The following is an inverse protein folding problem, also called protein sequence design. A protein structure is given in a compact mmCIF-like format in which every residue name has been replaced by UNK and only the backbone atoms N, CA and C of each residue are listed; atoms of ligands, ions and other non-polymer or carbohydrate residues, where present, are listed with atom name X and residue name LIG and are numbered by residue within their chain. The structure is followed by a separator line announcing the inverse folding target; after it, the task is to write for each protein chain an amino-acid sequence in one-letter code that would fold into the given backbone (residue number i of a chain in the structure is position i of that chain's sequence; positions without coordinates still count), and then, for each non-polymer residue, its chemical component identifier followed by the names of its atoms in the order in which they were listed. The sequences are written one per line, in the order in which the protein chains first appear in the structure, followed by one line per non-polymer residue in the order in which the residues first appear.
data_IF_867618584416
#
_entry.id   IF_867618584416
#
_cell.length_a   1.000
_cell.length_b   1.000
_cell.length_c   1.000
_cell.angle_alpha   90.00
_cell.angle_beta   90.00
_cell.angle_gamma   90.00
#
_symmetry.space_group_name_H-M   'P 1'
#
loop_
_entity.id
_entity.type
_entity.pdbx_description
1 polymer ?
#
# COMPACT_ATOMS: atom_id res chain seq x y z
N UNK A 1 3.00 -3.58 -26.52
CA UNK A 1 1.84 -2.97 -25.18
C UNK A 1 1.68 -4.08 -24.01
N UNK A 2 2.46 -4.12 -23.42
CA UNK A 2 2.31 -4.86 -22.24
C UNK A 2 1.15 -4.24 -21.31
N UNK A 3 -0.08 -4.58 -20.82
CA UNK A 3 -0.53 -4.21 -19.83
C UNK A 3 -0.10 -4.39 -18.28
N UNK A 4 1.14 -3.36 -18.10
CA UNK A 4 1.49 -2.89 -16.61
C UNK A 4 0.23 -3.34 -15.96
N UNK A 5 -0.08 -4.49 -15.46
CA UNK A 5 -1.37 -3.90 -14.37
C UNK A 5 -0.67 -3.45 -13.25
N UNK A 6 -0.14 -2.20 -13.09
CA UNK A 6 0.20 -1.72 -11.94
C UNK A 6 -0.46 -2.07 -10.53
N UNK A 7 0.52 -2.86 -9.88
CA UNK A 7 0.00 -2.93 -8.54
C UNK A 7 0.93 -1.66 -7.75
N UNK A 8 -0.03 -0.95 -8.43
CA UNK A 8 0.19 0.66 -7.91
C UNK A 8 -1.25 1.74 -7.61
N UNK A 9 -1.82 0.80 -6.31
CA UNK A 9 -3.05 1.52 -5.81
C UNK A 9 -3.20 0.53 -4.78
N UNK A 10 -2.44 0.88 -3.37
CA UNK A 10 -3.52 0.83 -2.00
C UNK A 10 -2.63 1.59 -1.55
N UNK A 11 -2.17 3.07 -2.15
CA UNK A 11 -2.05 4.05 -0.78
C UNK A 11 -3.15 4.90 -0.65
N UNK A 12 -3.30 4.78 0.88
CA UNK A 12 -4.21 6.15 0.96
C UNK A 12 -5.59 5.82 1.05
N UNK A 13 -6.37 5.16 1.40
CA UNK A 13 -7.63 5.49 2.35
C UNK A 13 -8.20 4.68 3.28
N UNK A 14 -7.53 4.63 4.31
CA UNK A 14 -7.98 3.62 6.07
C UNK A 14 -8.49 4.62 6.95
N UNK A 15 -8.38 6.10 6.86
CA UNK A 15 -8.61 6.65 7.58
C UNK A 15 -10.25 6.71 8.24
N UNK A 16 -11.37 5.78 7.94
CA UNK A 16 -12.45 6.19 7.81
C UNK A 16 -12.67 6.28 9.15
N UNK A 17 -11.88 6.21 10.21
CA UNK A 17 -12.53 6.05 11.94
C UNK A 17 -11.65 6.58 12.70
N UNK A 18 -9.99 7.08 12.15
CA UNK A 18 -9.72 7.82 13.39
C UNK A 18 -10.16 9.47 13.75
N UNK A 19 -9.80 9.30 15.24
CA UNK A 19 -10.34 10.55 15.86
C UNK A 19 -8.54 11.62 15.91
N UNK A 20 -8.88 12.47 15.05
CA UNK A 20 -7.47 13.16 14.84
C UNK A 20 -7.53 14.13 16.09
N UNK A 21 -6.31 14.09 16.43
CA UNK A 21 -5.37 15.08 17.67
C UNK A 21 -4.72 16.55 17.22
N UNK A 22 -5.12 17.64 17.74
CA UNK A 22 -4.31 18.45 17.25
C UNK A 22 -3.74 19.71 18.05
N UNK A 23 -2.16 19.59 17.82
CA UNK A 23 -1.25 19.91 18.59
C UNK A 23 -1.54 21.99 18.13
N UNK A 24 -2.31 22.37 19.18
CA UNK A 24 -2.63 24.04 18.49
C UNK A 24 -1.77 24.98 18.52
N UNK A 25 -0.52 24.57 19.16
CA UNK A 25 0.95 25.52 18.75
C UNK A 25 1.33 25.39 17.42
N UNK A 26 1.41 24.26 16.75
CA UNK A 26 1.98 24.30 15.69
C UNK A 26 1.27 24.26 14.19
N UNK A 27 -0.47 24.49 14.33
CA UNK A 27 -1.27 24.26 13.46
C UNK A 27 -0.94 22.82 12.65
N UNK A 28 -0.92 21.89 13.41
CA UNK A 28 -0.25 20.00 13.06
C UNK A 28 -1.55 19.32 13.64
N UNK A 29 -2.25 18.77 12.74
CA UNK A 29 -3.49 17.67 13.41
C UNK A 29 -2.78 16.26 12.72
N UNK A 30 -2.84 15.10 14.13
CA UNK A 30 -1.88 14.07 13.32
C UNK A 30 -3.54 13.08 13.67
N UNK A 31 -3.27 12.23 13.01
CA UNK A 31 -4.49 10.58 13.62
C UNK A 31 -3.29 9.55 13.29
N UNK A 32 -3.80 8.74 14.23
CA UNK A 32 -3.31 7.17 14.40
C UNK A 32 -4.81 6.02 14.19
N UNK A 33 -4.30 5.33 13.55
CA UNK A 33 -5.32 4.00 13.51
C UNK A 33 -4.57 3.01 13.62
N UNK A 34 -5.01 2.05 14.42
CA UNK A 34 -4.75 0.31 14.63
C UNK A 34 -5.60 -0.44 14.44
N UNK A 35 -5.45 -1.55 13.25
CA UNK A 35 -6.03 -2.67 12.82
C UNK A 35 -5.56 -3.69 13.83
N UNK A 36 -6.67 -4.41 13.99
CA UNK A 36 -6.63 -5.78 14.65
C UNK A 36 -6.96 -6.94 13.97
N UNK A 37 -6.70 -8.12 13.18
CA UNK A 37 -7.89 -8.46 12.72
C UNK A 37 -8.20 -8.48 11.67
N UNK A 38 -8.21 -7.14 11.26
CA UNK A 38 -8.71 -6.57 10.00
C UNK A 38 -8.38 -7.50 8.85
N UNK A 39 -9.58 -7.59 8.03
CA UNK A 39 -9.92 -8.63 6.88
C UNK A 39 -9.98 -7.78 5.85
N UNK A 40 -9.56 -7.67 4.70
CA UNK A 40 -9.93 -7.15 3.19
C UNK A 40 -9.87 -8.34 2.29
N UNK A 41 -10.76 -8.18 1.35
CA UNK A 41 -10.68 -8.80 0.08
C UNK A 41 -11.22 -8.35 -0.77
N UNK A 42 -10.14 -8.48 -2.19
CA UNK A 42 -10.06 -7.61 -3.22
C UNK A 42 -9.70 -8.67 -4.43
N UNK A 43 -10.12 -8.43 -5.82
CA UNK A 43 -9.60 -8.66 -6.65
C UNK A 43 -8.74 -8.40 -7.31
N UNK A 44 -7.08 -9.18 -7.32
CA UNK A 44 -6.06 -8.77 -7.59
C UNK A 44 -4.97 -10.07 -8.17
N UNK A 45 -4.74 -10.21 -9.52
CA UNK A 45 -4.06 -11.22 -10.11
C UNK A 45 -2.73 -11.35 -8.82
N UNK A 46 -1.89 -13.11 -8.97
CA UNK A 46 -0.99 -13.40 -8.80
C UNK A 46 0.08 -12.24 -9.25
N UNK A 47 1.20 -12.32 -8.37
CA UNK A 47 2.27 -10.99 -8.63
C UNK A 47 3.01 -11.83 -9.42
N UNK A 48 3.28 -12.94 -9.53
CA UNK A 48 4.15 -14.00 -10.26
C UNK A 48 3.39 -14.63 -11.96
N UNK A 49 2.60 -14.57 -11.75
CA UNK A 49 2.03 -15.13 -12.90
C UNK A 49 1.12 -14.30 -13.41
N UNK A 50 0.70 -13.29 -13.11
CA UNK A 50 -0.50 -12.54 -13.94
C UNK A 50 -1.91 -13.08 -13.68
N UNK A 51 -1.96 -14.59 -13.54
CA UNK A 51 -3.27 -15.00 -13.35
C UNK A 51 -4.28 -14.66 -12.08
N UNK A 52 -5.46 -14.30 -12.72
CA UNK A 52 -6.71 -13.34 -12.50
C UNK A 52 -6.88 -14.46 -11.06
N UNK A 53 -7.25 -13.37 -9.78
CA UNK A 53 -7.79 -13.84 -8.96
C UNK A 53 -8.32 -12.98 -7.37
N UNK A 54 -8.88 -13.84 -6.91
CA UNK A 54 -9.09 -13.04 -5.42
C UNK A 54 -8.43 -13.38 -4.23
N UNK A 55 -7.72 -12.05 -3.75
CA UNK A 55 -7.12 -12.51 -2.42
C UNK A 55 -7.80 -11.66 -1.20
N UNK A 56 -7.74 -12.89 -0.15
CA UNK A 56 -8.26 -11.97 1.46
C UNK A 56 -6.99 -12.21 1.95
N UNK A 57 -6.57 -10.97 2.79
CA UNK A 57 -5.91 -10.71 4.09
C UNK A 57 -6.42 -10.28 5.29
N UNK A 58 -5.52 -11.12 6.01
CA UNK A 58 -5.98 -10.81 7.62
C UNK A 58 -4.59 -10.20 7.84
N UNK A 59 -5.00 -9.03 8.78
CA UNK A 59 -3.67 -7.95 9.37
C UNK A 59 -3.52 -7.38 10.55
N UNK A 60 -2.86 -7.29 11.08
CA UNK A 60 -2.56 -6.06 12.00
C UNK A 60 -1.50 -5.46 11.51
N UNK A 61 -1.97 -3.78 11.86
CA UNK A 61 -1.45 -2.78 11.67
C UNK A 61 -1.37 -1.54 12.03
N UNK A 62 -0.84 -0.08 11.53
CA UNK A 62 -0.36 0.76 12.07
C UNK A 62 -0.65 1.72 10.81
N UNK A 63 -2.11 2.45 10.77
CA UNK A 63 -1.44 3.86 10.27
C UNK A 63 -1.10 5.19 10.61
N UNK A 64 -0.65 6.00 10.41
CA UNK A 64 -0.73 7.42 11.04
C UNK A 64 0.11 8.34 10.28
N UNK A 65 -0.75 9.40 10.05
CA UNK A 65 -0.80 10.61 8.80
C UNK A 65 -0.22 12.04 9.91
N UNK A 66 0.08 12.94 9.59
CA UNK A 66 0.22 14.52 9.98
C UNK A 66 0.14 15.52 8.97
N UNK A 67 -0.84 16.61 8.89
CA UNK A 67 -0.69 17.44 8.59
C UNK A 67 -0.44 18.71 8.97
N UNK A 68 -0.15 19.95 8.35
CA UNK A 68 0.10 21.04 8.66
C UNK A 68 -1.14 21.93 7.91
N UNK A 69 -2.18 22.13 8.85
CA UNK A 69 -3.50 22.82 8.44
C UNK A 69 -3.66 24.26 8.50
N UNK A 70 -2.54 24.95 9.45
CA UNK A 70 -2.56 26.22 9.54
C UNK A 70 -0.75 26.33 10.07
N UNK A 71 -0.73 28.16 9.33
CA UNK A 71 0.51 28.56 9.76
C UNK A 71 1.69 28.42 8.15
N UNK A 72 3.13 28.48 8.10
CA UNK A 72 3.87 28.36 7.49
C UNK A 72 4.23 27.16 6.98
N UNK A 73 3.89 26.63 5.96
CA UNK A 73 3.67 24.94 5.46
C UNK A 73 2.34 24.74 5.45
N UNK A 74 1.64 25.33 5.77
CA UNK A 74 -0.09 24.54 5.63
C UNK A 74 -0.49 23.83 4.15
N UNK A 75 -0.76 22.51 4.17
CA UNK A 75 -0.98 22.00 3.01
C UNK A 75 0.21 21.00 2.71
N UNK A 76 1.28 20.97 3.98
CA UNK A 76 2.28 20.01 3.94
C UNK A 76 1.92 18.59 4.78
N UNK A 77 1.77 17.65 4.18
CA UNK A 77 1.22 16.08 5.01
C UNK A 77 2.57 14.92 4.83
N UNK A 78 2.31 13.95 5.96
CA UNK A 78 3.03 12.91 5.90
C UNK A 78 2.32 11.62 6.43
N UNK A 79 2.26 10.13 5.71
CA UNK A 79 1.53 9.07 6.13
C UNK A 79 2.11 7.98 6.21
N UNK A 80 2.35 6.98 6.84
CA UNK A 80 2.68 5.99 7.12
C UNK A 80 1.87 4.88 7.28
N UNK A 81 1.81 3.69 6.37
CA UNK A 81 1.55 2.67 7.25
C UNK A 81 1.89 1.42 7.00
N UNK A 82 2.05 0.48 7.88
CA UNK A 82 2.94 -0.99 8.25
C UNK A 82 1.72 -2.16 8.89
N UNK A 83 1.68 -2.91 8.24
CA UNK A 83 1.00 -4.13 8.43
C UNK A 83 1.68 -5.55 8.33
N UNK A 84 1.47 -6.22 8.98
CA UNK A 84 1.71 -7.90 8.54
C UNK A 84 0.64 -8.87 9.10
N UNK A 85 0.79 -9.80 8.17
CA UNK A 85 -0.62 -10.68 8.25
C UNK A 85 -0.30 -11.99 7.08
N UNK A 86 -1.69 -12.64 6.99
CA UNK A 86 -2.00 -13.57 6.50
C UNK A 86 -2.65 -13.61 4.98
N UNK A 87 -2.44 -14.39 4.31
CA UNK A 87 -3.09 -14.08 2.57
C UNK A 87 -3.46 -15.20 2.00
N UNK A 88 -4.75 -15.33 1.98
CA UNK A 88 -5.23 -16.31 0.90
C UNK A 88 -6.24 -16.06 -0.66
N UNK A 89 -5.15 -16.39 -1.44
CA UNK A 89 -5.39 -16.36 -2.91
C UNK A 89 -6.34 -17.34 -3.50
N UNK A 90 -7.20 -16.95 -4.19
CA UNK A 90 -8.39 -18.03 -4.77
C UNK A 90 -8.25 -17.86 -6.19
N UNK A 91 -7.48 -18.23 -7.16
CA UNK A 91 -7.89 -17.97 -8.96
C UNK A 91 -8.81 -18.14 -9.29
N UNK A 92 -8.73 -17.33 -10.37
CA UNK A 92 -10.20 -17.34 -10.91
C UNK A 92 -10.47 -18.78 -12.05
N UNK A 93 -9.35 -19.08 -12.29
CA UNK A 93 -9.46 -20.44 -12.61
C UNK A 93 -9.10 -21.78 -12.23
N UNK A 94 -10.23 -22.27 -11.84
CA UNK A 94 -9.69 -23.30 -10.68
C UNK A 94 -9.01 -24.52 -10.93
N UNK A 95 -8.30 -24.79 -12.16
CA UNK A 95 -7.31 -25.55 -12.60
C UNK A 95 -5.68 -25.11 -12.28
N UNK A 96 -5.48 -23.96 -11.35
CA UNK A 96 -4.66 -23.07 -11.24
C UNK A 96 -4.62 -22.97 -9.17
N UNK A 97 -3.22 -23.13 -9.01
CA UNK A 97 -3.35 -23.57 -7.60
C UNK A 97 -3.86 -22.25 -6.37
N UNK A 98 -4.79 -23.02 -5.39
CA UNK A 98 -4.70 -21.58 -4.60
C UNK A 98 -3.19 -21.21 -3.73
N UNK A 99 -3.32 -20.21 -3.23
CA UNK A 99 -1.99 -19.93 -2.59
C UNK A 99 -2.42 -19.04 -1.19
N UNK A 100 -1.40 -19.90 -0.28
CA UNK A 100 -1.94 -19.08 1.30
C UNK A 100 -0.78 -18.77 2.19
N UNK A 101 -0.51 -17.69 2.90
CA UNK A 101 1.18 -17.50 3.45
C UNK A 101 0.80 -16.41 4.65
N UNK A 102 2.09 -15.53 4.29
CA UNK A 102 2.21 -14.22 5.49
C UNK A 102 2.62 -13.36 4.52
N UNK A 103 2.58 -11.99 4.59
CA UNK A 103 2.72 -11.24 3.88
C UNK A 103 3.50 -9.73 5.36
N UNK A 104 4.07 -9.23 4.51
CA UNK A 104 4.26 -7.51 5.56
C UNK A 104 4.76 -6.90 4.23
N UNK A 105 3.96 -5.30 4.90
CA UNK A 105 3.91 -4.31 3.80
C UNK A 105 4.36 -2.81 4.62
N UNK A 106 4.72 -1.88 4.01
CA UNK A 106 5.48 -0.54 4.60
C UNK A 106 4.93 0.24 3.57
N UNK A 107 4.92 1.30 3.72
CA UNK A 107 4.28 2.12 2.87
C UNK A 107 4.90 3.59 3.73
N UNK A 108 5.19 5.20 2.60
CA UNK A 108 5.36 6.01 3.56
C UNK A 108 5.27 7.30 2.56
N UNK A 109 4.68 8.34 3.05
CA UNK A 109 3.94 9.33 2.14
C UNK A 109 4.43 10.71 2.56
N UNK A 110 5.09 11.60 1.49
CA UNK A 110 5.44 13.17 1.83
C UNK A 110 4.64 13.86 0.81
N UNK A 111 4.03 15.00 0.91
CA UNK A 111 3.00 15.80 0.31
C UNK A 111 3.61 17.17 0.82
N UNK A 112 3.21 18.13 -0.21
CA UNK A 112 2.72 19.54 0.07
C UNK A 112 1.72 19.74 -1.54
N UNK A 113 1.55 21.09 -1.35
CA UNK A 113 0.59 21.45 -2.09
C UNK A 113 1.48 21.69 -3.78
N UNK A 114 2.67 21.20 -3.87
CA UNK A 114 3.65 21.08 -5.62
C UNK A 114 3.91 20.04 -5.32
N UNK A 115 4.15 18.97 -4.40
CA UNK A 115 4.87 17.69 -4.49
C UNK A 115 3.88 16.31 -3.82
N UNK A 116 3.86 15.29 -4.40
CA UNK A 116 4.05 14.13 -3.49
C UNK A 116 4.81 12.96 -3.87
N UNK A 117 5.41 12.21 -2.66
CA UNK A 117 6.53 11.35 -2.73
C UNK A 117 5.96 10.64 -1.75
N UNK A 118 5.99 8.85 -2.65
CA UNK A 118 5.92 7.99 -1.68
C UNK A 118 6.55 6.76 -2.22
N UNK A 119 7.18 6.19 -1.39
CA UNK A 119 7.97 4.68 -1.40
C UNK A 119 6.93 3.69 -0.50
N UNK A 120 6.83 2.55 -1.29
CA UNK A 120 6.57 1.61 -0.52
C UNK A 120 7.40 -0.12 -0.71
N UNK A 121 7.20 -0.90 0.31
CA UNK A 121 7.87 -2.23 0.25
C UNK A 121 6.80 -2.69 0.63
N UNK A 122 6.79 -4.52 -0.24
CA UNK A 122 5.95 -5.19 -0.31
C UNK A 122 6.55 -6.52 0.15
N UNK A 123 6.27 -7.37 0.94
CA UNK A 123 6.96 -8.59 0.54
C UNK A 123 5.71 -9.86 0.79
N UNK A 124 5.57 -11.29 0.14
CA UNK A 124 4.89 -12.31 1.14
C UNK A 124 5.70 -13.47 0.42
N UNK A 125 5.25 -14.10 1.52
CA UNK A 125 5.72 -16.11 1.21
C UNK A 125 4.56 -16.94 1.69
N UNK A 126 4.32 -18.03 0.53
CA UNK A 126 2.87 -18.34 0.79
C UNK A 126 3.56 -20.08 0.24
N UNK A 127 2.58 -20.81 0.01
CA UNK A 127 2.85 -22.46 -0.45
C UNK A 127 1.25 -22.47 -1.25
N UNK A 128 1.57 -23.02 -2.71
CA UNK A 128 0.28 -23.57 -3.40
C UNK A 128 -0.30 -24.83 -2.86
N UNK A 129 -1.60 -24.98 -3.72
CA UNK A 129 -1.76 -26.00 -3.13
C UNK A 129 -1.61 -27.11 -3.97
N UNK A 130 -0.64 -27.21 -5.13
CA UNK A 130 -0.30 -27.85 -5.62
C UNK A 130 1.43 -28.64 -4.71
N UNK A 131 1.64 -27.38 -3.98
CA UNK A 131 2.91 -27.64 -3.48
C UNK A 131 3.59 -26.88 -4.15
N UNK A 132 3.91 -25.87 -4.73
CA UNK A 132 4.50 -24.96 -4.99
C UNK A 132 4.72 -23.74 -4.29
N UNK A 133 5.72 -22.47 -4.36
CA UNK A 133 5.75 -21.76 -3.52
C UNK A 133 5.76 -20.27 -4.04
N UNK A 134 5.57 -19.63 -3.45
CA UNK A 134 5.26 -18.07 -3.64
C UNK A 134 5.88 -17.21 -3.26
N UNK A 135 7.12 -16.73 -3.55
CA UNK A 135 7.96 -15.26 -2.76
C UNK A 135 7.95 -14.34 -3.66
N UNK A 136 7.58 -13.04 -3.33
CA UNK A 136 7.26 -12.13 -3.55
C UNK A 136 7.90 -10.95 -3.12
N UNK A 137 8.39 -10.10 -4.12
CA UNK A 137 8.97 -8.65 -3.15
C UNK A 137 9.15 -7.89 -3.99
N UNK A 138 8.44 -6.72 -3.58
CA UNK A 138 8.26 -5.49 -4.24
C UNK A 138 8.40 -3.92 -3.63
N UNK A 139 9.56 -3.12 -4.33
CA UNK A 139 10.28 -2.15 -3.99
C UNK A 139 9.80 -1.24 -4.70
N UNK A 140 8.80 0.39 -4.32
CA UNK A 140 8.59 1.23 -5.53
C UNK A 140 8.63 2.60 -4.92
N UNK A 141 8.75 3.14 -5.63
CA UNK A 141 9.27 4.72 -5.45
C UNK A 141 8.65 5.66 -6.22
N UNK A 142 7.68 7.04 -6.11
CA UNK A 142 6.90 7.61 -6.82
C UNK A 142 7.36 9.06 -6.59
N UNK A 143 7.54 10.02 -7.24
CA UNK A 143 7.39 11.37 -7.00
C UNK A 143 6.99 12.25 -8.02
N UNK A 144 5.96 12.41 -7.98
CA UNK A 144 4.79 13.82 -8.53
C UNK A 144 5.04 15.18 -8.26
N UNK A 145 5.39 15.95 -9.41
CA UNK A 145 5.40 17.37 -9.10
C UNK A 145 3.71 18.01 -9.43
N UNK A 146 3.46 19.09 -9.02
CA UNK A 146 1.74 19.46 -8.94
C UNK A 146 0.99 18.45 -9.07
N UNK A 147 0.92 17.63 -7.70
CA UNK A 147 -0.15 16.65 -8.42
C UNK A 147 -1.49 17.24 -8.67
N UNK A 148 -1.60 18.29 -7.84
CA UNK A 148 -2.83 19.29 -8.24
C UNK A 148 -4.01 20.03 -9.11
N UNK A 149 -2.72 20.31 -9.88
CA UNK A 149 -2.73 21.25 -11.13
C UNK A 149 -2.47 20.60 -12.42
N UNK A 150 -0.80 19.66 -12.44
CA UNK A 150 -0.50 18.95 -13.77
C UNK A 150 0.58 18.07 -13.59
N UNK A 151 0.05 17.12 -12.68
CA UNK A 151 0.69 16.30 -12.08
C UNK A 151 1.86 15.89 -13.69
N UNK A 152 3.30 16.19 -12.90
CA UNK A 152 4.43 15.54 -13.75
C UNK A 152 5.44 14.81 -12.83
N UNK A 153 5.45 13.02 -13.47
CA UNK A 153 6.16 12.45 -12.57
C UNK A 153 7.30 12.24 -12.94
N UNK A 154 8.27 12.68 -11.83
CA UNK A 154 9.47 13.25 -12.67
C UNK A 154 10.69 11.65 -11.39
N UNK A 155 10.52 10.76 -10.71
CA UNK A 155 10.88 9.94 -10.41
C UNK A 155 9.98 8.55 -10.27
N UNK A 156 10.48 7.68 -10.85
CA UNK A 156 9.43 6.32 -10.50
C UNK A 156 10.07 4.75 -10.75
N UNK A 157 9.98 4.03 -9.81
CA UNK A 157 10.86 2.73 -9.84
C UNK A 157 9.58 1.79 -9.02
N UNK A 158 9.49 0.73 -9.66
CA UNK A 158 8.85 -0.33 -9.33
C UNK A 158 9.67 -1.82 -9.44
N UNK A 159 9.96 -2.38 -8.69
CA UNK A 159 11.09 -3.55 -8.33
C UNK A 159 10.78 -4.53 -7.80
N UNK A 160 9.70 -5.24 -8.45
CA UNK A 160 9.73 -6.26 -8.04
C UNK A 160 10.83 -7.91 -8.46
N UNK A 161 9.99 -8.60 -7.61
CA UNK A 161 11.05 -10.04 -7.90
C UNK A 161 10.02 -11.68 -7.56
N UNK A 162 10.12 -12.53 -8.36
CA UNK A 162 9.41 -13.50 -7.83
C UNK A 162 10.06 -14.93 -7.87
N UNK A 163 9.75 -15.76 -7.14
CA UNK A 163 10.89 -16.99 -6.64
C UNK A 163 9.60 -17.97 -6.36
#
# INVERSE_FOLDING_TARGET
MRKLLSITACAAAFFALSLPVSASGAGAVSFTQTFHDAVQTMPVPNPCTGAPGTVTLTYNGVAHATFLTSGVGAGTGWETFTATGEFAFVPADPSQPSFSGKFTTWDGDNENLRNFTTTATFSLRGTGSDGSTLNFHDVAHITILNPLTNPTIVVRFDKFSCR
#
